data_IF_906023201852
#
_entry.id   IF_906023201852
#
_cell.length_a   1.000
_cell.length_b   1.000
_cell.length_c   1.000
_cell.angle_alpha   90.00
_cell.angle_beta   90.00
_cell.angle_gamma   90.00
#
_symmetry.space_group_name_H-M   'P 1'
#
loop_
_entity.id
_entity.type
_entity.pdbx_description
1 polymer ?
#
# COMPACT_ATOMS: atom_id res chain seq x y z
N UNK A 1 11.39 -18.23 16.39
CA UNK A 1 10.38 -18.00 15.83
C UNK A 1 9.46 -18.89 15.99
N UNK A 2 8.70 -18.49 16.76
CA UNK A 2 7.30 -19.67 16.86
C UNK A 2 6.02 -19.85 15.60
N UNK A 3 6.57 -21.49 15.12
CA UNK A 3 6.21 -22.34 13.97
C UNK A 3 4.59 -22.23 14.45
N UNK A 4 3.81 -22.23 13.63
CA UNK A 4 2.21 -21.96 14.08
C UNK A 4 1.30 -20.68 14.12
N UNK A 5 2.38 -19.50 14.52
CA UNK A 5 1.45 -18.26 14.84
C UNK A 5 1.41 -17.63 13.89
N UNK A 6 1.74 -17.62 12.67
CA UNK A 6 1.48 -16.95 11.60
C UNK A 6 0.30 -17.61 10.77
N UNK A 7 -0.31 -18.74 10.81
CA UNK A 7 -0.96 -19.50 10.48
C UNK A 7 -2.47 -18.79 11.32
N UNK A 8 -2.11 -19.05 12.90
CA UNK A 8 -3.21 -18.50 13.93
C UNK A 8 -3.59 -17.50 13.60
N UNK A 9 -2.57 -16.15 13.39
CA UNK A 9 -3.17 -14.93 13.27
C UNK A 9 -3.83 -14.81 12.13
N UNK A 10 -3.59 -15.14 10.79
CA UNK A 10 -4.50 -15.51 9.88
C UNK A 10 -6.00 -15.51 9.94
N UNK A 11 -6.16 -16.82 10.44
CA UNK A 11 -7.49 -17.13 11.31
C UNK A 11 -8.10 -16.12 12.02
N UNK A 12 -7.33 -15.50 13.12
CA UNK A 12 -7.98 -14.69 14.02
C UNK A 12 -8.49 -13.09 13.19
N UNK A 13 -7.46 -12.72 12.30
CA UNK A 13 -8.35 -11.46 11.18
C UNK A 13 -9.32 -11.62 10.67
N UNK A 14 -9.35 -12.96 10.30
CA UNK A 14 -10.59 -13.01 9.40
C UNK A 14 -11.71 -13.49 10.15
N UNK A 15 -11.83 -14.36 11.28
CA UNK A 15 -12.86 -14.04 12.51
C UNK A 15 -13.19 -12.99 12.93
N UNK A 16 -12.17 -12.09 13.09
CA UNK A 16 -12.35 -10.66 13.37
C UNK A 16 -13.30 -10.25 12.31
N UNK A 17 -13.01 -10.20 11.23
CA UNK A 17 -14.01 -10.02 9.81
C UNK A 17 -15.15 -10.40 9.69
N UNK A 18 -15.33 -11.95 10.16
CA UNK A 18 -16.59 -12.20 9.78
C UNK A 18 -18.02 -11.72 10.63
N UNK A 19 -17.21 -11.03 12.47
CA UNK A 19 -17.74 -10.79 13.30
C UNK A 19 -18.29 -9.52 13.03
N UNK A 20 -17.73 -8.37 12.48
CA UNK A 20 -18.00 -6.87 12.23
C UNK A 20 -18.15 -6.86 10.84
N UNK A 21 -18.43 -8.09 9.78
CA UNK A 21 -19.48 -8.05 8.39
C UNK A 21 -20.26 -7.18 8.25
N UNK A 22 -20.81 -6.22 7.69
CA UNK A 22 -20.07 -5.94 6.61
C UNK A 22 -18.82 -5.24 6.22
N UNK A 23 -17.74 -5.31 6.12
CA UNK A 23 -16.10 -5.10 6.31
C UNK A 23 -15.52 -5.23 5.48
N UNK A 24 -14.54 -4.55 5.29
CA UNK A 24 -13.52 -4.56 3.84
C UNK A 24 -12.00 -4.42 5.30
N UNK A 25 -11.41 -5.78 4.42
CA UNK A 25 -9.91 -6.44 4.72
C UNK A 25 -8.95 -5.62 3.12
N UNK A 26 -8.13 -4.99 4.85
CA UNK A 26 -6.98 -4.71 3.38
C UNK A 26 -5.85 -5.22 4.10
N UNK A 27 -5.11 -5.99 2.71
CA UNK A 27 -3.48 -6.27 3.17
C UNK A 27 -2.69 -5.33 2.13
N UNK A 28 -2.05 -4.51 3.11
CA UNK A 28 -0.53 -4.12 2.50
C UNK A 28 0.45 -5.01 2.27
N UNK A 29 1.22 -4.83 1.14
CA UNK A 29 2.89 -5.63 0.71
C UNK A 29 1.76 -7.02 0.75
N UNK A 30 1.27 -7.37 -0.06
CA UNK A 30 0.58 -8.62 -0.13
C UNK A 30 1.97 -9.47 -0.94
N UNK A 31 2.67 -8.84 -1.17
CA UNK A 31 4.27 -9.94 -1.96
C UNK A 31 4.71 -10.02 -0.99
N UNK A 32 5.15 -9.85 0.37
CA UNK A 32 5.22 -10.62 1.63
C UNK A 32 4.82 -12.21 2.15
N UNK A 33 3.48 -12.36 1.57
CA UNK A 33 2.55 -13.28 2.02
C UNK A 33 2.68 -14.08 0.59
N UNK A 34 2.18 -13.24 -0.09
CA UNK A 34 1.52 -14.41 -1.63
C UNK A 34 2.53 -14.26 -2.35
N UNK A 35 3.79 -14.59 -1.93
CA UNK A 35 4.62 -15.13 -3.11
C UNK A 35 4.50 -16.58 -4.12
N UNK A 36 4.66 -16.64 -5.35
CA UNK A 36 4.55 -17.88 -5.95
C UNK A 36 5.53 -18.86 -5.52
N UNK A 37 5.06 -20.29 -5.26
CA UNK A 37 5.97 -21.24 -4.98
C UNK A 37 7.24 -21.27 -5.84
N UNK A 38 8.33 -21.07 -5.17
CA UNK A 38 9.39 -21.62 -6.20
C UNK A 38 9.93 -23.22 -6.33
N UNK A 39 9.48 -23.46 -7.22
CA UNK A 39 9.96 -24.60 -7.87
C UNK A 39 11.09 -25.77 -7.71
N UNK A 40 11.86 -24.43 -6.87
CA UNK A 40 13.50 -25.44 -6.62
C UNK A 40 14.34 -24.99 -5.41
N UNK A 41 14.22 -25.55 -4.19
CA UNK A 41 15.03 -25.42 -3.62
C UNK A 41 14.52 -25.97 -2.06
N UNK A 42 14.49 -27.07 -1.36
CA UNK A 42 14.61 -27.62 -0.34
C UNK A 42 15.38 -27.01 0.53
N UNK A 43 14.66 -26.12 1.19
CA UNK A 43 15.28 -25.13 2.63
C UNK A 43 14.34 -25.02 3.17
N UNK A 44 13.96 -25.26 4.88
CA UNK A 44 12.82 -25.02 5.69
C UNK A 44 11.92 -23.71 5.75
N UNK A 45 12.73 -22.70 5.08
CA UNK A 45 11.86 -21.52 5.05
C UNK A 45 10.94 -21.02 3.92
N UNK A 46 11.29 -21.78 2.85
CA UNK A 46 10.08 -21.91 2.02
C UNK A 46 8.64 -22.23 2.74
N UNK A 47 8.47 -23.23 3.49
CA UNK A 47 7.18 -24.14 4.09
C UNK A 47 6.52 -23.21 4.98
N UNK A 48 6.95 -22.30 6.13
CA UNK A 48 6.04 -21.53 6.40
C UNK A 48 5.68 -20.63 5.67
N UNK A 49 6.42 -19.56 4.70
CA UNK A 49 5.02 -18.99 3.54
C UNK A 49 4.50 -19.67 3.06
N UNK A 50 4.42 -20.68 2.36
CA UNK A 50 3.51 -21.57 1.91
C UNK A 50 2.18 -21.84 2.84
N UNK A 51 2.32 -21.96 3.76
CA UNK A 51 1.34 -22.59 4.75
C UNK A 51 0.51 -21.46 4.99
N UNK A 52 1.23 -19.92 5.36
CA UNK A 52 0.28 -18.69 5.67
C UNK A 52 -0.22 -18.24 4.33
N UNK A 53 0.24 -18.76 3.33
CA UNK A 53 -0.05 -18.34 1.85
C UNK A 53 -1.64 -19.87 1.74
N UNK A 54 -1.44 -20.91 2.26
CA UNK A 54 -2.27 -21.63 2.07
C UNK A 54 -3.85 -21.39 2.80
N UNK A 55 -3.58 -20.79 3.92
CA UNK A 55 -4.61 -20.62 5.22
C UNK A 55 -4.82 -19.54 4.55
N UNK A 56 -4.47 -18.30 4.27
CA UNK A 56 -4.75 -17.23 3.24
C UNK A 56 -5.93 -17.38 2.63
N UNK A 57 -5.84 -18.36 1.64
CA UNK A 57 -6.77 -18.92 0.35
C UNK A 57 -7.45 -19.33 1.01
N UNK A 58 -7.21 -20.40 2.17
CA UNK A 58 -8.98 -21.06 2.66
C UNK A 58 -9.70 -20.29 3.18
N UNK A 59 -9.04 -19.29 4.30
CA UNK A 59 -10.04 -18.15 4.97
C UNK A 59 -10.62 -17.10 3.21
N UNK A 60 -9.90 -17.11 2.32
CA UNK A 60 -10.89 -16.31 1.18
C UNK A 60 -12.00 -16.82 0.52
N UNK A 61 -11.67 -18.07 0.36
CA UNK A 61 -12.95 -19.19 -0.10
C UNK A 61 -13.83 -19.37 0.71
N UNK A 62 -13.61 -19.54 2.30
CA UNK A 62 -14.68 -19.88 2.77
C UNK A 62 -15.47 -18.49 3.69
N UNK A 63 -14.62 -17.20 3.03
CA UNK A 63 -15.16 -16.03 3.15
C UNK A 63 -16.21 -15.25 2.22
N UNK A 64 -15.82 -15.95 0.98
CA UNK A 64 -16.96 -15.25 0.02
C UNK A 64 -18.08 -14.88 -0.12
N UNK A 65 -18.67 -14.36 -1.12
CA UNK A 65 -19.71 -13.69 -1.24
C UNK A 65 -20.56 -13.25 -0.34
N UNK A 66 -21.18 -14.40 0.32
CA UNK A 66 -22.35 -14.63 1.16
C UNK A 66 -22.21 -14.17 2.71
N UNK A 67 -21.11 -13.66 2.89
CA UNK A 67 -20.73 -12.76 4.29
C UNK A 67 -20.28 -11.89 4.39
N UNK A 68 -21.00 -10.72 3.38
CA UNK A 68 -20.20 -9.31 3.11
C UNK A 68 -18.62 -8.80 3.65
N UNK A 69 -17.75 -10.19 3.15
CA UNK A 69 -16.75 -9.77 2.86
C UNK A 69 -15.84 -8.96 1.77
N UNK A 70 -15.17 -8.06 2.08
CA UNK A 70 -14.32 -7.58 0.46
C UNK A 70 -12.97 -7.38 1.25
N UNK A 71 -12.27 -7.92 0.19
CA UNK A 71 -11.11 -7.78 0.07
C UNK A 71 -9.84 -7.31 -1.00
N UNK A 72 -9.12 -6.09 -0.01
CA UNK A 72 -8.48 -5.33 -1.44
C UNK A 72 -6.84 -5.64 -0.40
N UNK A 73 -6.32 -5.73 -1.90
CA UNK A 73 -4.59 -6.39 -1.61
C UNK A 73 -3.74 -5.38 -2.48
N UNK A 74 -2.60 -4.40 -1.86
CA UNK A 74 -2.02 -3.60 -2.40
C UNK A 74 -0.59 -4.44 -2.89
N UNK A 75 0.28 -4.33 -3.87
CA UNK A 75 0.95 -4.52 -3.95
C UNK A 75 2.50 -3.83 -4.98
N UNK A 76 3.75 -3.92 -4.55
CA UNK A 76 4.22 -3.06 -5.65
C UNK A 76 4.56 -3.87 -6.45
N UNK A 77 5.05 -5.26 -6.42
CA UNK A 77 5.08 -6.42 -6.97
C UNK A 77 3.97 -7.51 -7.51
N UNK A 78 3.55 -7.26 -8.61
CA UNK A 78 2.14 -7.74 -8.91
C UNK A 78 2.98 -9.35 -10.13
N UNK A 79 3.80 -9.22 -10.24
CA UNK A 79 4.43 -10.00 -11.20
C UNK A 79 5.10 -11.19 -10.23
N UNK A 80 5.50 -11.53 -8.93
CA UNK A 80 5.72 -12.28 -8.40
C UNK A 80 4.68 -13.26 -7.27
N UNK A 81 3.48 -12.20 -7.34
CA UNK A 81 2.21 -13.19 -6.46
C UNK A 81 2.17 -14.35 -7.14
N UNK A 82 1.43 -14.99 -6.38
CA UNK A 82 0.90 -16.28 -6.28
C UNK A 82 -0.17 -16.38 -7.48
N UNK A 83 -0.37 -17.24 -8.78
CA UNK A 83 -1.34 -16.62 -9.19
C UNK A 83 -3.01 -17.86 -9.00
N UNK A 84 -2.61 -18.83 -7.62
CA UNK A 84 -4.09 -18.94 -6.75
C UNK A 84 -4.45 -17.24 -6.08
N UNK A 85 -4.04 -16.47 -5.85
CA UNK A 85 -4.41 -14.92 -5.04
C UNK A 85 -5.48 -14.29 -6.19
N UNK A 86 -4.55 -14.28 -7.48
CA UNK A 86 -5.70 -13.86 -8.46
C UNK A 86 -6.85 -14.09 -9.35
N UNK A 87 -7.15 -15.23 -9.21
CA UNK A 87 -8.23 -15.78 -9.79
C UNK A 87 -9.89 -15.64 -8.95
N UNK A 88 -10.52 -15.73 -10.12
CA UNK A 88 -11.82 -15.38 -10.12
C UNK A 88 -12.62 -15.84 -8.33
N UNK A 89 -13.36 -14.74 -7.87
CA UNK A 89 -13.62 -14.95 -6.86
C UNK A 89 -12.86 -14.65 -5.59
N UNK A 90 -11.49 -14.11 -5.35
CA UNK A 90 -10.70 -13.89 -4.58
C UNK A 90 -10.41 -12.57 -4.53
N UNK A 91 -8.70 -11.89 -5.24
CA UNK A 91 -8.18 -10.81 -5.93
C UNK A 91 -8.26 -10.34 -7.17
N UNK A 92 -9.61 -10.90 -7.93
CA UNK A 92 -9.96 -10.66 -9.70
C UNK A 92 -10.20 -9.79 -10.13
N UNK A 93 -9.99 -8.30 -9.34
CA UNK A 93 -9.86 -6.88 -10.39
C UNK A 93 -8.59 -6.40 -10.11
N UNK A 94 -7.72 -6.28 -10.92
CA UNK A 94 -6.76 -5.96 -10.91
C UNK A 94 -6.34 -4.21 -11.42
N UNK A 95 -6.32 -3.50 -10.34
CA UNK A 95 -6.07 -2.08 -10.68
C UNK A 95 -4.52 -1.35 -11.07
N UNK A 96 -4.19 -0.99 -11.74
CA UNK A 96 -3.11 -0.67 -11.43
C UNK A 96 -2.82 1.20 -11.42
N UNK A 97 -2.08 1.58 -10.63
CA UNK A 97 -1.87 2.75 -9.58
C UNK A 97 -1.05 3.71 -10.39
N UNK A 98 -0.94 3.92 -11.26
CA UNK A 98 0.27 5.06 -12.36
C UNK A 98 0.57 6.14 -11.01
N UNK A 99 2.21 6.70 -11.36
CA UNK A 99 2.73 7.73 -11.25
C UNK A 99 1.61 8.72 -11.18
N UNK A 100 1.65 10.26 -10.30
CA UNK A 100 0.54 10.81 -10.61
C UNK A 100 1.21 11.88 -12.06
N UNK A 101 -0.25 11.91 -12.47
CA UNK A 101 -0.15 12.92 -14.05
C UNK A 101 -0.09 14.49 -13.27
N UNK A 102 0.18 15.68 -13.95
CA UNK A 102 0.11 16.51 -13.90
C UNK A 102 -1.23 17.42 -13.02
N UNK A 103 -2.15 16.96 -12.86
CA UNK A 103 -3.95 17.55 -12.23
C UNK A 103 -3.32 16.91 -10.94
N UNK A 104 -3.17 15.43 -10.72
CA UNK A 104 -3.25 14.74 -9.56
C UNK A 104 -1.71 15.67 -8.66
N UNK A 105 -0.75 15.47 -9.42
CA UNK A 105 0.76 16.36 -8.44
C UNK A 105 0.27 17.71 -8.03
N UNK A 106 -0.50 18.89 -8.94
CA UNK A 106 -1.00 19.86 -8.13
C UNK A 106 -2.00 19.60 -7.11
N UNK A 107 -2.86 18.67 -6.74
CA UNK A 107 -3.38 18.57 -6.44
C UNK A 107 -2.93 18.08 -4.81
N UNK A 108 -2.01 16.94 -5.07
CA UNK A 108 -0.84 16.88 -4.33
C UNK A 108 -0.01 17.87 -3.52
N UNK A 109 0.18 18.64 -4.16
CA UNK A 109 0.76 19.70 -3.54
C UNK A 109 0.43 20.52 -2.65
N UNK A 110 -0.87 21.04 -3.49
CA UNK A 110 -2.30 21.88 -2.49
C UNK A 110 -2.82 21.05 -0.91
N UNK A 111 -2.42 19.67 -1.15
CA UNK A 111 -2.93 18.97 0.03
C UNK A 111 -2.23 18.92 1.06
N UNK A 112 -0.99 18.40 0.74
CA UNK A 112 0.15 18.58 1.71
C UNK A 112 0.42 20.22 2.25
N UNK A 113 1.06 21.25 1.67
CA UNK A 113 0.82 22.65 1.83
C UNK A 113 -0.38 22.99 2.53
N UNK A 114 -1.52 22.36 2.43
CA UNK A 114 -2.64 22.72 3.26
C UNK A 114 -2.77 23.68 4.16
N UNK A 115 -1.97 23.30 5.07
CA UNK A 115 -1.81 24.02 6.80
C UNK A 115 -0.51 24.84 6.94
N UNK A 116 0.37 25.00 5.71
CA UNK A 116 1.55 26.36 5.41
C UNK A 116 1.15 27.31 4.91
N UNK A 117 1.65 28.54 5.35
CA UNK A 117 1.44 29.47 4.08
C UNK A 117 2.35 29.15 3.28
N UNK A 118 2.11 30.10 2.08
CA UNK A 118 2.44 29.88 0.93
C UNK A 118 2.35 31.48 0.41
N UNK A 119 3.62 32.04 -0.13
CA UNK A 119 3.85 33.23 -0.60
C UNK A 119 2.91 33.35 -1.97
N UNK A 120 2.28 34.75 -2.09
CA UNK A 120 1.68 34.67 -3.21
C UNK A 120 1.92 34.49 -4.43
N UNK A 121 3.18 34.85 -4.26
CA UNK A 121 4.50 34.46 -6.35
C UNK A 121 4.60 33.07 -6.08
N UNK A 122 4.36 31.93 -5.43
CA UNK A 122 4.39 30.95 -5.75
C UNK A 122 3.67 30.23 -6.86
N UNK A 123 3.31 29.71 -8.06
CA UNK A 123 2.85 29.31 -8.96
C UNK A 123 3.29 27.57 -8.65
N UNK A 124 1.94 27.04 -8.43
CA UNK A 124 1.91 25.12 -7.74
C UNK A 124 1.82 24.94 -9.10
N UNK A 125 1.09 25.53 -10.03
CA UNK A 125 0.97 24.25 -11.58
C UNK A 125 2.49 24.16 -12.05
N UNK A 126 3.47 25.39 -12.11
CA UNK A 126 4.80 25.27 -12.70
C UNK A 126 5.49 24.57 -11.82
N UNK A 127 5.63 24.46 -10.46
CA UNK A 127 6.18 23.17 -9.58
C UNK A 127 5.59 22.30 -9.78
N UNK A 128 4.59 21.46 -10.09
CA UNK A 128 3.59 20.36 -10.51
C UNK A 128 4.36 19.85 -11.88
N UNK A 129 4.66 20.96 -13.14
CA UNK A 129 5.35 20.44 -14.19
C UNK A 129 6.99 20.00 -14.39
N UNK A 130 7.79 20.38 -13.50
CA UNK A 130 8.91 20.46 -12.84
C UNK A 130 8.53 19.40 -11.90
N UNK A 131 7.77 18.62 -11.64
CA UNK A 131 7.93 17.38 -10.70
C UNK A 131 7.92 16.09 -11.76
N UNK A 132 7.78 16.10 -12.80
CA UNK A 132 7.20 15.09 -13.88
C UNK A 132 8.16 14.07 -13.25
N UNK A 133 7.23 12.51 -13.04
CA UNK A 133 7.89 11.46 -12.80
C UNK A 133 7.86 11.42 -10.67
N UNK A 134 7.90 12.31 -10.16
CA UNK A 134 7.73 12.36 -8.62
C UNK A 134 6.18 11.23 -8.55
N UNK A 135 6.80 10.86 -7.37
CA UNK A 135 5.68 9.70 -6.49
C UNK A 135 4.96 10.98 -5.84
N UNK A 136 3.89 10.35 -5.13
CA UNK A 136 3.51 11.38 -3.89
C UNK A 136 4.24 11.49 -2.38
N UNK A 137 4.68 10.46 -2.15
CA UNK A 137 5.94 10.18 -1.59
C UNK A 137 7.24 12.03 -1.65
N UNK A 138 7.84 12.12 -2.78
CA UNK A 138 9.01 12.47 -3.35
C UNK A 138 8.39 13.79 -3.35
N UNK A 139 6.89 13.69 -3.66
CA UNK A 139 6.23 15.54 -3.59
C UNK A 139 6.12 16.13 -1.78
N UNK A 140 5.47 15.06 -0.93
CA UNK A 140 5.90 15.28 0.45
C UNK A 140 6.90 15.54 1.11
N UNK A 141 8.26 14.80 0.34
CA UNK A 141 9.43 15.36 0.93
C UNK A 141 9.71 16.65 0.12
N UNK A 142 9.39 17.11 -1.01
CA UNK A 142 9.89 18.22 -1.72
C UNK A 142 9.06 19.66 -0.93
N UNK A 143 8.04 19.10 -0.58
CA UNK A 143 6.70 20.45 -0.35
C UNK A 143 7.52 20.60 2.06
N UNK A 144 8.14 19.26 2.47
CA UNK A 144 8.97 19.30 3.75
C UNK A 144 9.93 19.98 3.73
N UNK A 145 11.15 19.63 2.73
CA UNK A 145 12.12 20.48 2.77
C UNK A 145 11.89 21.88 1.98
N UNK A 146 11.27 22.32 1.31
CA UNK A 146 10.95 23.47 1.40
C UNK A 146 10.47 24.45 2.49
N UNK A 147 9.65 24.26 3.04
CA UNK A 147 9.08 24.34 4.39
C UNK A 147 10.52 24.45 6.16
N UNK A 148 11.14 23.62 5.82
CA UNK A 148 12.74 23.36 6.27
C UNK A 148 13.31 23.92 6.53
N UNK A 149 13.63 24.86 4.52
CA UNK A 149 14.48 25.95 4.33
C UNK A 149 14.09 27.32 4.89
N UNK A 150 13.12 27.27 4.56
CA UNK A 150 12.08 28.73 5.01
C UNK A 150 12.11 28.87 6.57
N UNK A 151 11.44 27.97 6.78
CA UNK A 151 12.14 28.07 8.46
C UNK A 151 13.50 28.62 8.91
N UNK A 152 14.34 27.57 8.30
CA UNK A 152 16.00 28.36 8.53
C UNK A 152 16.33 29.37 7.81
N UNK A 153 15.66 30.18 6.99
CA UNK A 153 15.88 31.25 6.19
C UNK A 153 15.46 32.37 7.47
N UNK A 154 14.45 32.19 8.13
CA UNK A 154 13.77 32.86 9.10
C UNK A 154 14.20 33.49 10.13
N UNK A 155 14.90 31.91 10.66
CA UNK A 155 15.86 32.24 11.91
C UNK A 155 17.01 32.75 11.75
N UNK A 156 17.66 32.75 10.32
CA UNK A 156 18.72 32.81 10.51
C UNK A 156 18.50 34.80 9.74
N UNK A 157 16.91 35.27 9.34
CA UNK A 157 17.09 36.68 9.41
C UNK A 157 16.46 37.51 11.16
N UNK A 158 16.40 36.58 12.06
CA UNK A 158 16.12 37.23 13.20
C UNK A 158 17.25 37.39 14.36
N UNK A 159 18.92 36.56 13.71
CA UNK A 159 19.86 36.29 14.45
C UNK A 159 20.72 38.21 13.86
#
# INVERSE_FOLDING_TARGET
MWFGESEGNVREVFDKARAAAPCVLFFDELDSVGVARSSGGGGDAGGAGDRVLNQLLTEMDGAGAKKNLFFIGATNRPAILDEALIRPGRLDQLIYIPLPDLVARVGIIKAVLRKSPIAPNVNLDHLATLCEGFSGADMTELCQRATKAAIREAIAAEE
#
